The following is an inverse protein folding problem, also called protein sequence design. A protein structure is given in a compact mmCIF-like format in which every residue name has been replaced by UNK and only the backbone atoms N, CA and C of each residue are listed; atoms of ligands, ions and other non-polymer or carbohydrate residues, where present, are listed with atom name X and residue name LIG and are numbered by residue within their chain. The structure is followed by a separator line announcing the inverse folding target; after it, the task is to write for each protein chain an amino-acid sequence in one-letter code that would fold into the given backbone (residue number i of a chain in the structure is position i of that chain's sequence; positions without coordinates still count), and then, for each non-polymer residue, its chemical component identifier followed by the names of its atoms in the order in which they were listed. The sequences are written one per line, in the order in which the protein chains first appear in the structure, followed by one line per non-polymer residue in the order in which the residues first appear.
data_IF_849949347923
#
_entry.id   IF_849949347923
#
_cell.length_a   1.000
_cell.length_b   1.000
_cell.length_c   1.000
_cell.angle_alpha   90.00
_cell.angle_beta   90.00
_cell.angle_gamma   90.00
#
_symmetry.space_group_name_H-M   'P 1'
#
loop_
_entity.id
_entity.type
_entity.pdbx_description
1 polymer ?
#
# COMPACT_ATOMS: atom_id res chain seq x y z
N UNK A 1 14.87 2.13 14.61
CA UNK A 1 15.03 1.24 13.68
C UNK A 1 13.55 0.57 13.56
N UNK A 2 13.19 -0.18 13.99
CA UNK A 2 11.61 -0.88 13.44
C UNK A 2 10.58 0.22 13.18
N UNK A 3 10.59 1.13 13.91
CA UNK A 3 9.42 1.98 13.26
C UNK A 3 9.69 2.88 12.39
N UNK A 4 10.97 2.59 11.53
CA UNK A 4 11.26 3.85 10.11
C UNK A 4 11.64 2.52 9.10
N UNK A 5 11.94 1.08 9.43
CA UNK A 5 11.45 0.28 8.67
C UNK A 5 10.03 0.45 7.93
N UNK A 6 9.14 -0.03 9.36
CA UNK A 6 7.66 -0.49 9.08
C UNK A 6 7.24 0.78 8.56
N UNK A 7 7.08 1.76 9.23
CA UNK A 7 6.39 2.52 8.34
C UNK A 7 6.99 3.67 7.26
N UNK A 8 8.47 3.83 7.19
CA UNK A 8 9.51 4.43 6.18
C UNK A 8 9.10 3.70 4.90
N UNK A 9 10.26 2.85 5.20
CA UNK A 9 11.04 1.45 4.04
C UNK A 9 9.47 0.71 3.96
N UNK A 10 8.50 0.31 4.39
CA UNK A 10 7.73 -0.39 3.59
C UNK A 10 6.53 -0.19 3.51
N UNK A 11 5.85 0.80 4.80
CA UNK A 11 4.68 1.55 4.47
C UNK A 11 4.90 2.89 3.39
N UNK A 12 5.91 3.87 3.69
CA UNK A 12 6.06 4.82 1.95
C UNK A 12 6.74 4.18 0.66
N UNK A 13 7.41 2.98 0.78
CA UNK A 13 7.33 2.16 -0.35
C UNK A 13 6.35 1.42 -0.86
N UNK A 14 5.34 0.74 -0.26
CA UNK A 14 4.28 0.72 -0.89
C UNK A 14 3.19 1.73 -1.63
N UNK A 15 3.37 2.73 -0.31
CA UNK A 15 2.08 3.71 -0.80
C UNK A 15 2.86 4.14 -2.12
N UNK A 16 3.94 4.63 -2.37
CA UNK A 16 4.45 5.11 -3.31
C UNK A 16 4.33 4.10 -4.55
N UNK A 17 4.43 2.83 -4.81
CA UNK A 17 4.12 1.76 -5.52
C UNK A 17 2.47 1.35 -5.90
N UNK A 18 1.63 1.83 -4.68
CA UNK A 18 0.41 1.78 -5.60
C UNK A 18 0.08 3.26 -6.16
N UNK A 19 0.75 4.40 -5.69
CA UNK A 19 0.24 5.66 -6.65
C UNK A 19 1.09 5.41 -8.02
N UNK A 20 2.20 4.60 -7.78
CA UNK A 20 3.08 4.42 -9.17
C UNK A 20 1.51 3.03 -9.80
N UNK A 21 1.06 2.44 -9.49
CA UNK A 21 0.39 1.64 -10.24
C UNK A 21 -0.29 2.58 -10.54
N UNK A 22 -1.38 2.97 -9.80
CA UNK A 22 -3.05 4.09 -10.45
C UNK A 22 -2.10 4.86 -11.53
N UNK A 23 -1.58 5.91 -11.13
CA UNK A 23 -1.11 6.74 -12.16
C UNK A 23 -0.25 6.46 -13.63
N UNK A 24 0.74 5.52 -13.69
CA UNK A 24 1.18 5.38 -14.56
C UNK A 24 0.79 3.91 -14.91
N UNK A 25 1.13 2.74 -14.37
CA UNK A 25 0.67 1.12 -14.71
C UNK A 25 -0.40 1.01 -15.29
N UNK A 26 -1.67 1.34 -14.50
CA UNK A 26 -2.71 1.30 -14.73
C UNK A 26 -3.11 1.68 -16.39
N UNK A 27 -2.95 3.18 -16.39
CA UNK A 27 -3.66 4.02 -17.65
C UNK A 27 -2.81 2.66 -18.91
N UNK A 28 -1.82 2.57 -18.80
CA UNK A 28 -0.95 2.05 -20.37
C UNK A 28 -1.27 0.48 -20.39
N UNK A 29 -1.85 0.34 -19.16
CA UNK A 29 -1.88 -1.33 -19.47
C UNK A 29 -3.52 -1.55 -19.83
N UNK A 30 -4.19 -0.78 -19.72
CA UNK A 30 -5.82 -0.67 -20.38
C UNK A 30 -5.95 -0.84 -21.68
N UNK A 31 -4.24 0.43 -22.67
CA UNK A 31 -4.33 0.11 -23.78
C UNK A 31 -3.76 -0.98 -24.13
N UNK A 32 -2.58 -1.47 -23.64
CA UNK A 32 -2.15 -2.72 -24.27
C UNK A 32 -2.40 -3.68 -23.91
N UNK A 33 -3.50 -4.20 -23.37
CA UNK A 33 -4.27 -4.78 -23.03
C UNK A 33 -5.86 -4.69 -24.38
N UNK A 34 -5.82 -3.71 -24.86
CA UNK A 34 -6.88 -3.43 -26.03
C UNK A 34 -5.85 -3.78 -27.40
N UNK A 35 -4.79 -3.94 -27.05
CA UNK A 35 -3.51 -3.94 -28.18
C UNK A 35 -3.16 -2.90 -28.92
N UNK A 36 -3.37 -1.97 -28.33
CA UNK A 36 -2.88 -0.35 -29.05
C UNK A 36 -1.04 -0.65 -29.14
N UNK A 37 -1.31 -0.27 -30.40
CA UNK A 37 0.99 -0.22 -30.33
C UNK A 37 1.49 0.71 -29.47
N UNK A 38 2.34 0.40 -28.45
CA UNK A 38 3.20 0.96 -27.52
C UNK A 38 3.56 2.38 -28.24
N UNK A 39 3.50 2.62 -29.31
CA UNK A 39 3.94 3.76 -29.58
C UNK A 39 2.80 4.91 -30.11
N UNK A 40 1.82 4.73 -29.79
CA UNK A 40 0.67 5.44 -30.03
C UNK A 40 -0.42 5.59 -28.82
N UNK A 41 0.05 5.09 -27.72
CA UNK A 41 0.22 5.19 -26.27
C UNK A 41 0.77 6.23 -25.84
N UNK A 42 -0.04 7.37 -25.46
CA UNK A 42 0.48 8.42 -24.72
C UNK A 42 1.18 8.02 -22.77
N UNK A 43 2.34 9.54 -23.43
CA UNK A 43 3.60 9.28 -22.43
C UNK A 43 2.71 9.29 -21.09
N UNK A 44 3.30 8.46 -19.71
CA UNK A 44 2.93 8.26 -18.70
C UNK A 44 2.68 9.66 -17.98
N UNK A 45 3.73 10.93 -18.03
CA UNK A 45 3.77 12.08 -17.88
C UNK A 45 2.07 12.67 -18.28
N UNK A 46 1.74 12.27 -19.44
CA UNK A 46 0.48 12.98 -20.07
C UNK A 46 -0.76 12.77 -19.13
N UNK A 47 -0.67 10.99 -19.17
CA UNK A 47 -1.68 10.92 -17.83
C UNK A 47 -1.51 11.73 -16.74
N UNK A 48 -0.15 11.97 -16.04
CA UNK A 48 -0.64 12.55 -14.53
C UNK A 48 -0.71 14.31 -15.37
N UNK A 49 -0.78 14.53 -15.76
CA UNK A 49 -0.67 16.37 -15.93
C UNK A 49 -1.87 16.51 -17.08
N UNK A 50 -2.67 15.22 -17.26
CA UNK A 50 -3.83 15.95 -18.04
C UNK A 50 -4.97 14.67 -17.32
N UNK A 51 -5.96 15.30 -16.59
CA UNK A 51 -6.88 14.42 -15.35
C UNK A 51 -8.17 13.88 -16.48
N UNK A 52 -7.95 14.47 -17.56
CA UNK A 52 -9.26 14.03 -18.49
C UNK A 52 -8.63 12.28 -19.52
N UNK A 53 -7.95 12.35 -19.51
CA UNK A 53 -7.13 11.38 -19.85
C UNK A 53 -7.32 10.30 -19.43
N UNK A 54 -7.09 10.29 -17.58
CA UNK A 54 -7.26 9.30 -16.54
C UNK A 54 -9.03 8.92 -16.61
N UNK A 55 -9.78 10.91 -16.61
CA UNK A 55 -10.98 10.27 -16.57
C UNK A 55 -11.78 9.82 -17.77
N UNK A 56 -11.43 9.39 -18.88
CA UNK A 56 -11.72 8.81 -20.22
C UNK A 56 -11.49 6.75 -19.64
N UNK A 57 -10.30 6.56 -18.50
CA UNK A 57 -10.65 5.37 -18.39
C UNK A 57 -10.94 5.10 -17.25
N UNK A 58 -10.75 6.37 -16.23
CA UNK A 58 -11.30 5.35 -14.79
C UNK A 58 -12.16 6.83 -14.66
N UNK A 59 -13.74 7.08 -14.85
CA UNK A 59 -14.56 7.88 -14.43
C UNK A 59 -14.81 8.77 -13.24
N UNK A 60 -13.92 7.50 -12.33
CA UNK A 60 -14.12 8.65 -10.92
C UNK A 60 -13.06 9.35 -10.74
N UNK A 61 -12.06 9.43 -11.46
CA UNK A 61 -11.30 10.57 -11.64
C UNK A 61 -11.42 11.69 -12.09
N UNK A 62 -12.95 11.88 -12.27
CA UNK A 62 -13.64 12.97 -12.52
C UNK A 62 -14.37 13.69 -11.14
N UNK A 63 -14.30 12.91 -10.16
CA UNK A 63 -15.00 12.99 -9.16
C UNK A 63 -13.50 14.01 -7.88
N UNK A 64 -12.03 13.52 -8.48
CA UNK A 64 -11.24 14.35 -7.85
C UNK A 64 -11.18 13.65 -6.32
N UNK A 65 -10.16 14.50 -5.64
CA UNK A 65 -10.04 13.60 -4.29
C UNK A 65 -11.28 14.30 -3.13
N UNK A 66 -12.33 14.26 -3.49
CA UNK A 66 -13.88 14.70 -2.50
C UNK A 66 -13.80 13.27 -2.07
N UNK A 67 -14.06 12.28 -2.60
CA UNK A 67 -14.55 11.15 -2.19
C UNK A 67 -14.05 11.11 -0.81
N UNK A 68 -12.51 10.95 -1.35
CA UNK A 68 -11.25 10.69 0.14
C UNK A 68 -11.70 11.39 0.75
N UNK A 69 -11.69 12.34 1.19
CA UNK A 69 -11.98 13.64 2.24
C UNK A 69 -13.14 13.31 3.10
N UNK A 70 -14.08 12.64 2.41
CA UNK A 70 -15.10 12.60 3.03
C UNK A 70 -16.25 11.27 3.27
N UNK A 71 -14.82 10.58 3.48
CA UNK A 71 -14.72 9.07 3.67
C UNK A 71 -15.57 8.40 2.28
N UNK A 72 -16.04 8.66 1.45
CA UNK A 72 -17.29 7.96 0.22
C UNK A 72 -16.35 7.37 -0.73
N UNK A 73 -15.62 6.10 -0.45
CA UNK A 73 -14.47 6.00 -0.57
C UNK A 73 -14.88 4.81 -1.85
N UNK A 74 -16.43 4.23 -1.59
CA UNK A 74 -16.95 3.42 -2.77
C UNK A 74 -17.21 4.21 -4.33
N UNK A 75 -16.54 5.36 -4.23
CA UNK A 75 -16.30 5.82 -5.62
C UNK A 75 -15.26 5.50 -6.34
N UNK A 76 -14.27 5.16 -5.72
CA UNK A 76 -13.01 4.82 -6.17
C UNK A 76 -12.51 3.09 -6.57
N UNK A 77 -13.75 2.42 -6.85
CA UNK A 77 -14.14 0.95 -7.13
C UNK A 77 -13.38 0.71 -9.00
N UNK A 78 -13.47 1.90 -9.85
CA UNK A 78 -12.81 1.19 -11.07
C UNK A 78 -11.52 1.34 -10.85
N UNK A 79 -10.97 1.45 -10.16
CA UNK A 79 -9.40 1.38 -9.96
C UNK A 79 -8.60 0.64 -8.81
N UNK A 80 -9.81 0.92 -7.81
CA UNK A 80 -9.16 -0.13 -6.47
C UNK A 80 -10.11 -1.13 -6.76
N UNK A 81 -9.79 -1.98 -7.51
CA UNK A 81 -11.00 -3.63 -7.24
C UNK A 81 -10.69 -4.70 -6.29
N UNK A 82 -11.44 -5.24 -6.18
CA UNK A 82 -10.93 -6.55 -5.61
C UNK A 82 -11.85 -8.25 -6.54
N UNK A 83 -11.36 -7.97 -7.78
CA UNK A 83 -12.06 -8.82 -8.21
C UNK A 83 -11.60 -10.26 -7.84
N UNK A 84 -10.28 -10.79 -7.93
CA UNK A 84 -9.42 -11.90 -7.49
C UNK A 84 -9.33 -12.58 -9.00
N UNK A 85 -8.53 -14.05 -8.66
CA UNK A 85 -8.14 -15.00 -9.58
C UNK A 85 -7.32 -13.77 -10.50
N UNK A 86 -7.24 -14.44 -11.98
CA UNK A 86 -6.77 -13.63 -13.02
C UNK A 86 -7.27 -13.26 -14.05
N UNK A 87 -6.44 -11.65 -14.68
CA UNK A 87 -7.33 -11.51 -16.19
C UNK A 87 -7.04 -12.08 -16.72
N UNK A 88 -8.21 -12.60 -17.80
CA UNK A 88 -8.47 -13.78 -18.85
C UNK A 88 -7.59 -13.24 -20.04
N UNK A 89 -7.16 -11.98 -20.50
CA UNK A 89 -6.71 -11.58 -21.02
C UNK A 89 -5.11 -11.42 -21.05
N UNK A 90 -4.60 -11.29 -20.24
CA UNK A 90 -3.16 -11.02 -19.89
C UNK A 90 -2.40 -12.30 -19.13
N UNK A 91 -3.10 -13.28 -18.96
CA UNK A 91 -2.74 -14.47 -17.64
C UNK A 91 -2.18 -14.02 -16.05
N UNK A 92 -1.87 -13.13 -16.31
CA UNK A 92 -1.66 -12.31 -14.61
C UNK A 92 -2.76 -11.84 -13.83
N UNK A 93 -2.18 -11.49 -12.71
CA UNK A 93 -2.78 -10.87 -11.89
C UNK A 93 -3.93 -9.34 -12.19
N UNK A 94 -5.16 -9.19 -11.65
CA UNK A 94 -5.55 -8.01 -11.76
C UNK A 94 -4.74 -6.72 -11.33
N UNK A 95 -4.22 -5.57 -12.08
CA UNK A 95 -3.45 -4.65 -11.49
C UNK A 95 -3.95 -3.47 -10.90
N UNK A 96 -5.43 -3.63 -11.08
CA UNK A 96 -6.45 -2.81 -10.06
C UNK A 96 -6.34 -3.19 -8.58
N UNK A 97 -6.06 -4.98 -8.40
CA UNK A 97 -5.86 -5.82 -7.25
C UNK A 97 -4.92 -5.59 -6.49
N UNK A 98 -3.96 -5.22 -7.46
CA UNK A 98 -2.55 -5.20 -6.71
C UNK A 98 -2.25 -3.68 -6.39
N UNK A 99 -2.54 -2.62 -7.25
CA UNK A 99 -2.79 -2.03 -6.25
C UNK A 99 -3.99 -1.72 -5.32
N UNK A 100 -4.79 -1.91 -5.39
CA UNK A 100 -5.34 -1.71 -3.84
C UNK A 100 -4.65 -2.67 -3.02
N UNK A 101 -4.31 -3.92 -3.16
CA UNK A 101 -3.65 -4.36 -1.93
C UNK A 101 -1.88 -3.78 -1.33
N UNK A 102 -1.63 -3.11 -2.54
CA UNK A 102 -0.21 -1.94 -2.11
C UNK A 102 -0.80 -1.02 -1.33
N UNK A 103 -1.91 -0.22 -1.36
CA UNK A 103 -2.68 0.89 -0.64
C UNK A 103 -3.18 -0.21 0.53
N UNK A 104 -3.32 -0.77 0.91
CA UNK A 104 -3.91 -1.51 2.28
C UNK A 104 -2.84 -2.10 2.73
N UNK A 105 -1.35 -2.78 2.55
CA UNK A 105 -0.45 -3.01 2.90
C UNK A 105 0.19 -1.83 3.28
N UNK A 106 0.19 -0.98 2.78
CA UNK A 106 1.03 0.44 3.20
C UNK A 106 -0.10 1.18 4.43
N UNK A 107 -0.95 1.29 4.40
CA UNK A 107 -1.62 1.61 5.30
C UNK A 107 -1.65 1.10 6.77
N UNK A 108 -1.01 -0.76 6.58
CA UNK A 108 -1.48 -1.73 7.69
C UNK A 108 0.42 -1.06 8.25
N UNK A 109 1.42 -0.98 7.16
CA UNK A 109 2.71 -0.46 7.81
C UNK A 109 2.81 0.50 8.51
N UNK A 110 2.26 1.33 7.62
CA UNK A 110 2.41 2.85 8.08
C UNK A 110 1.84 2.81 10.03
N UNK A 111 0.65 2.42 9.83
CA UNK A 111 0.28 2.35 11.40
C UNK A 111 1.21 1.21 12.28
N UNK A 112 1.21 0.15 11.46
CA UNK A 112 1.96 -0.47 12.35
C UNK A 112 3.98 0.16 13.05
N UNK A 113 4.42 0.80 11.80
CA UNK A 113 5.94 1.89 12.32
C UNK A 113 5.20 2.52 13.63
N UNK A 114 3.97 2.98 14.00
CA UNK A 114 3.94 3.77 15.51
C UNK A 114 3.85 2.86 16.09
N UNK A 115 4.00 1.49 16.42
CA UNK A 115 3.75 1.12 17.54
C UNK A 115 4.73 1.34 18.83
N UNK A 116 5.85 1.40 18.50
CA UNK A 116 7.07 1.28 19.40
C UNK A 116 7.34 2.15 20.35
N UNK A 117 7.89 2.66 21.41
CA UNK A 117 8.15 3.95 21.88
C UNK A 117 9.23 4.89 21.14
N UNK A 118 9.00 6.12 21.17
CA UNK A 118 10.42 6.61 20.85
C UNK A 118 10.79 8.02 21.64
N UNK A 119 11.11 9.10 21.67
CA UNK A 119 11.59 10.12 22.24
C UNK A 119 10.24 10.84 22.43
N UNK A 120 9.45 10.59 22.46
CA UNK A 120 7.87 11.09 22.24
C UNK A 120 6.69 10.71 23.27
N UNK A 121 7.76 9.90 24.60
CA UNK A 121 6.80 9.12 25.32
C UNK A 121 6.13 8.01 25.17
N UNK A 122 5.31 7.76 23.87
CA UNK A 122 4.25 7.25 23.38
C UNK A 122 4.80 5.79 22.50
N UNK A 123 3.78 5.16 23.03
CA UNK A 123 4.13 3.56 22.62
C UNK A 123 4.69 2.36 23.29
N UNK A 124 5.13 1.63 22.49
CA UNK A 124 5.69 -0.05 23.79
C UNK A 124 7.17 0.13 23.51
N UNK A 125 7.96 -0.39 24.87
CA UNK A 125 8.88 -0.90 24.63
C UNK A 125 8.82 -2.02 24.63
N UNK A 126 9.78 -2.82 24.01
CA UNK A 126 10.41 -3.79 23.37
C UNK A 126 10.64 -5.02 24.17
N UNK A 127 11.36 -5.09 25.03
CA UNK A 127 12.02 -5.17 26.37
C UNK A 127 10.71 -5.55 27.16
N UNK A 128 9.60 -4.52 27.30
CA UNK A 128 8.22 -4.36 28.18
C UNK A 128 7.76 -5.54 27.81
N UNK A 129 7.35 -5.61 26.72
CA UNK A 129 6.87 -6.49 25.52
C UNK A 129 7.06 -7.72 26.01
N UNK A 130 8.50 -8.25 26.20
CA UNK A 130 8.82 -9.92 25.99
C UNK A 130 8.76 -9.74 27.41
N UNK A 131 9.51 -9.66 28.55
CA UNK A 131 9.36 -9.41 29.64
C UNK A 131 7.64 -9.82 30.47
N UNK A 132 6.98 -8.98 29.84
CA UNK A 132 5.71 -9.30 30.34
C UNK A 132 4.97 -10.59 29.79
N UNK A 133 5.58 -11.48 28.82
CA UNK A 133 4.60 -12.69 28.25
C UNK A 133 5.41 -13.83 28.81
N UNK A 134 4.78 -14.24 29.95
CA UNK A 134 4.86 -15.34 31.00
C UNK A 134 3.91 -15.81 31.15
N UNK A 135 4.27 -17.76 30.86
CA UNK A 135 3.00 -18.58 30.93
C UNK A 135 3.34 -19.84 32.19
N UNK A 136 2.78 -20.58 32.60
CA UNK A 136 2.94 -20.81 33.87
C UNK A 136 3.75 -22.01 34.35
N UNK A 137 3.69 -22.48 32.62
CA UNK A 137 4.74 -23.77 32.39
C UNK A 137 6.19 -22.86 31.58
N UNK A 138 6.74 -21.95 31.50
CA UNK A 138 7.72 -21.55 30.48
C UNK A 138 9.01 -20.67 31.52
N UNK A 139 8.88 -20.78 32.83
CA UNK A 139 9.34 -20.18 33.91
C UNK A 139 9.80 -18.61 33.65
N UNK A 140 10.66 -18.36 32.66
CA UNK A 140 11.42 -16.88 33.04
C UNK A 140 10.90 -16.40 31.90
N UNK A 141 9.97 -16.76 31.21
CA UNK A 141 9.34 -16.89 29.26
C UNK A 141 10.88 -16.40 28.97
N UNK A 142 10.50 -15.03 28.15
CA UNK A 142 11.10 -13.94 27.54
C UNK A 142 12.79 -13.45 27.77
N UNK A 143 12.37 -13.37 28.91
CA UNK A 143 13.49 -12.59 29.74
C UNK A 143 14.77 -12.61 28.99
N UNK A 144 15.81 -12.33 29.10
CA UNK A 144 17.13 -11.96 28.25
C UNK A 144 16.90 -11.68 26.36
N UNK A 145 16.20 -12.17 25.99
CA UNK A 145 15.77 -11.90 24.41
C UNK A 145 16.14 -10.81 24.08
N UNK A 146 15.95 -10.07 24.29
CA UNK A 146 16.22 -7.92 23.59
C UNK A 146 17.39 -8.21 23.60
N UNK A 147 17.97 -8.31 25.12
CA UNK A 147 19.45 -8.58 24.62
C UNK A 147 20.29 -9.22 23.92
N UNK A 148 19.91 -10.47 24.02
CA UNK A 148 20.65 -11.13 22.54
C UNK A 148 20.34 -11.04 21.47
N UNK A 149 19.52 -10.22 21.01
CA UNK A 149 19.26 -9.23 19.70
C UNK A 149 19.91 -8.26 19.32
N UNK A 150 20.50 -7.39 20.66
CA UNK A 150 20.68 -6.02 20.66
C UNK A 150 22.48 -5.78 20.79
N UNK A 151 22.81 -6.98 21.32
CA UNK A 151 24.27 -7.24 21.36
C UNK A 151 25.34 -7.71 20.13
#
# INVERSE_FOLDING_TARGET
MLNHHLAGLLGLGSLSWAGHQVHVSLPINQFLNAGVDPKEIPLPHEFILNRDLLAQLYPSFAEGATPFFTLNWSKYSDFLTFRGGLDPVTGGLWLTDTAHHHLAIAILFLIAGHMYRTNWGIGHGLKDILEAHKGPFTGQGHKGLYEILTT
#
